data_IF_348180971384
#
_entry.id   IF_348180971384
#
_cell.length_a   1.000
_cell.length_b   1.000
_cell.length_c   1.000
_cell.angle_alpha   90.00
_cell.angle_beta   90.00
_cell.angle_gamma   90.00
#
_symmetry.space_group_name_H-M   'P 1'
#
loop_
_entity.id
_entity.type
_entity.pdbx_description
1 polymer ?
#
# COMPACT_ATOMS: atom_id res chain seq x y z
N UNK A 1 15.34 4.88 -7.49
CA UNK A 1 13.91 5.09 -6.57
C UNK A 1 13.31 6.32 -7.83
N UNK A 2 12.46 6.24 -7.81
CA UNK A 2 11.59 7.49 -8.99
C UNK A 2 11.57 9.13 -7.54
N UNK A 3 11.64 9.68 -8.44
CA UNK A 3 11.58 11.18 -7.96
C UNK A 3 10.52 11.54 -7.68
N UNK A 4 10.08 12.43 -6.01
CA UNK A 4 8.68 12.91 -5.81
C UNK A 4 8.32 13.42 -6.69
N UNK A 5 8.96 13.65 -7.60
CA UNK A 5 8.04 14.89 -8.75
C UNK A 5 7.80 14.21 -10.17
N UNK A 6 8.24 13.46 -10.25
CA UNK A 6 7.42 12.79 -11.53
C UNK A 6 6.06 12.01 -11.30
N UNK A 7 5.32 12.39 -12.47
CA UNK A 7 3.91 12.02 -12.31
C UNK A 7 4.02 10.66 -13.18
N UNK A 8 3.29 10.07 -12.31
CA UNK A 8 2.48 8.67 -12.28
C UNK A 8 1.71 8.86 -13.80
N UNK A 9 1.84 8.24 -14.76
CA UNK A 9 0.36 7.47 -16.04
C UNK A 9 0.45 6.41 -15.85
N UNK A 10 -0.83 6.24 -15.58
CA UNK A 10 -1.50 5.08 -15.99
C UNK A 10 -3.11 5.09 -17.30
N UNK A 11 -2.57 3.94 -17.92
CA UNK A 11 -3.69 4.02 -19.16
C UNK A 11 -4.55 2.86 -18.85
N UNK A 12 -6.16 4.12 -18.68
CA UNK A 12 -7.03 2.62 -18.69
C UNK A 12 -7.46 2.64 -19.35
N UNK A 13 -8.23 0.74 -20.06
CA UNK A 13 -8.70 0.50 -21.23
C UNK A 13 -9.61 1.49 -21.73
N UNK A 14 -9.87 1.54 -22.73
CA UNK A 14 -10.51 2.77 -24.00
C UNK A 14 -12.13 2.76 -23.52
N UNK A 15 -12.57 1.20 -23.02
CA UNK A 15 -13.95 0.78 -23.63
C UNK A 15 -14.83 0.99 -22.25
N UNK A 16 -14.13 1.77 -21.26
CA UNK A 16 -15.12 2.36 -19.94
C UNK A 16 -15.74 3.50 -19.65
N UNK A 17 -16.76 3.73 -19.80
CA UNK A 17 -17.73 4.40 -19.88
C UNK A 17 -17.34 5.49 -18.62
N UNK A 18 -16.68 5.12 -17.61
CA UNK A 18 -16.26 5.64 -16.77
C UNK A 18 -15.40 4.90 -15.66
N UNK A 19 -14.86 5.41 -14.95
CA UNK A 19 -13.75 4.72 -14.08
C UNK A 19 -13.68 5.26 -12.30
N UNK A 20 -14.14 3.99 -11.49
CA UNK A 20 -13.96 4.44 -10.39
C UNK A 20 -12.47 4.15 -9.79
N UNK A 21 -12.44 4.83 -8.66
CA UNK A 21 -11.00 5.30 -8.11
C UNK A 21 -11.34 4.73 -6.29
N UNK A 22 -10.40 3.82 -6.19
CA UNK A 22 -10.50 3.71 -4.22
C UNK A 22 -9.01 4.26 -3.73
N UNK A 23 -8.70 4.98 -3.17
CA UNK A 23 -7.79 5.62 -2.14
C UNK A 23 -8.24 4.37 -0.80
N UNK A 24 -6.93 3.82 -0.43
CA UNK A 24 -7.17 2.73 0.38
C UNK A 24 -5.99 2.97 1.22
N UNK A 25 -6.18 3.80 2.43
CA UNK A 25 -5.21 4.26 3.33
C UNK A 25 -5.72 3.35 4.82
N UNK A 26 -4.48 2.76 5.38
CA UNK A 26 -4.71 2.80 7.01
C UNK A 26 -5.39 1.95 7.16
N UNK A 27 -4.71 0.74 6.73
CA UNK A 27 -4.83 -0.84 6.86
C UNK A 27 -4.59 -1.09 7.77
N UNK A 28 -3.26 -0.57 8.06
CA UNK A 28 -2.32 -1.47 9.78
C UNK A 28 -2.75 -2.84 9.49
N UNK A 29 -1.91 -3.09 8.49
CA UNK A 29 -1.89 -4.78 8.54
C UNK A 29 -1.03 -5.40 9.71
N UNK A 30 -1.42 -6.34 10.59
CA UNK A 30 -0.37 -6.22 11.23
C UNK A 30 -0.99 -5.72 13.07
N UNK A 31 -2.01 -4.81 13.07
CA UNK A 31 -2.35 -4.37 13.91
C UNK A 31 -3.57 -5.36 14.87
N UNK A 32 -3.68 -5.22 16.05
CA UNK A 32 -4.47 -5.93 16.66
C UNK A 32 -6.07 -5.82 16.11
N UNK A 33 -6.07 -4.50 15.98
CA UNK A 33 -7.52 -4.09 15.79
C UNK A 33 -7.68 -3.95 14.05
N UNK A 34 -6.83 -4.74 13.06
CA UNK A 34 -7.27 -4.70 11.79
C UNK A 34 -8.69 -5.43 11.78
N UNK A 35 -9.63 -5.16 10.81
CA UNK A 35 -10.74 -5.16 10.41
C UNK A 35 -10.67 -5.97 9.48
N UNK A 36 -10.78 -7.04 9.33
CA UNK A 36 -10.48 -8.30 8.03
C UNK A 36 -11.86 -8.41 7.47
N UNK A 37 -13.16 -8.07 7.95
CA UNK A 37 -13.98 -8.25 7.48
C UNK A 37 -14.35 -7.12 6.30
N UNK A 38 -14.36 -5.95 7.06
CA UNK A 38 -14.38 -4.69 6.56
C UNK A 38 -13.74 -4.45 5.25
N UNK A 39 -12.29 -5.32 5.21
CA UNK A 39 -11.34 -5.32 4.37
C UNK A 39 -11.51 -5.78 3.20
N UNK A 40 -12.03 -7.43 3.69
CA UNK A 40 -13.14 -8.40 2.46
C UNK A 40 -13.83 -7.62 1.89
N UNK A 41 -15.00 -7.21 2.31
CA UNK A 41 -15.56 -6.22 1.41
C UNK A 41 -14.92 -5.26 0.46
N UNK A 42 -14.32 -4.29 1.14
CA UNK A 42 -13.95 -3.50 -0.09
C UNK A 42 -12.77 -4.50 -1.17
N UNK A 43 -12.22 -4.94 -0.67
CA UNK A 43 -11.32 -5.95 -1.69
C UNK A 43 -12.53 -6.74 -2.73
N UNK A 44 -13.25 -6.99 -2.53
CA UNK A 44 -14.59 -8.03 -3.25
C UNK A 44 -15.16 -6.78 -4.15
N UNK A 45 -15.11 -5.92 -3.57
CA UNK A 45 -16.14 -4.90 -3.99
C UNK A 45 -15.44 -4.10 -5.23
N UNK A 46 -13.98 -3.84 -5.16
CA UNK A 46 -13.29 -3.36 -6.02
C UNK A 46 -12.81 -4.46 -7.02
N UNK A 47 -12.33 -5.48 -6.95
CA UNK A 47 -12.31 -6.91 -7.79
C UNK A 47 -13.21 -7.44 -8.44
N UNK A 48 -14.84 -6.99 -8.28
CA UNK A 48 -16.01 -7.59 -8.86
C UNK A 48 -16.71 -6.42 -10.54
N UNK A 49 -15.83 -5.67 -10.61
CA UNK A 49 -16.03 -4.79 -11.75
C UNK A 49 -14.69 -4.30 -12.86
N UNK A 50 -13.92 -4.29 -13.47
CA UNK A 50 -13.03 -4.52 -13.94
C UNK A 50 -12.55 -2.59 -14.45
N UNK A 51 -13.62 -2.11 -14.30
CA UNK A 51 -13.34 -0.58 -14.34
C UNK A 51 -12.71 0.02 -12.87
N UNK A 52 -12.82 -0.57 -11.91
CA UNK A 52 -12.63 0.00 -10.67
C UNK A 52 -10.82 -0.43 -10.52
N UNK A 53 -10.62 0.57 -9.56
CA UNK A 53 -8.57 0.93 -9.67
C UNK A 53 -8.19 1.34 -8.50
N UNK A 54 -7.35 1.19 -8.05
CA UNK A 54 -6.82 1.41 -6.07
C UNK A 54 -5.60 2.95 -6.70
N UNK A 55 -5.44 3.54 -5.74
CA UNK A 55 -4.81 4.14 -4.96
C UNK A 55 -4.04 3.76 -3.75
N UNK A 56 -3.20 3.11 -3.36
CA UNK A 56 -2.56 2.84 -2.08
C UNK A 56 -2.24 4.30 -1.51
N UNK A 57 -2.78 4.75 -0.34
CA UNK A 57 -2.10 5.84 0.12
C UNK A 57 -1.47 5.42 1.48
N UNK A 58 -0.61 4.88 1.75
CA UNK A 58 -0.02 4.51 2.95
C UNK A 58 -0.64 4.06 4.31
N UNK A 59 0.14 3.67 5.01
CA UNK A 59 -0.05 2.77 6.37
C UNK A 59 -1.12 2.07 6.11
N UNK A 60 -0.41 1.06 4.82
CA UNK A 60 -0.94 -0.41 4.71
C UNK A 60 0.06 -0.83 6.13
N UNK A 61 0.99 -1.26 6.20
CA UNK A 61 1.73 -1.87 7.26
C UNK A 61 1.30 -1.00 8.94
N UNK A 62 1.12 -2.11 9.58
CA UNK A 62 1.36 -1.28 11.56
C UNK A 62 2.79 -1.24 11.82
N UNK A 63 3.44 -1.79 11.03
CA UNK A 63 4.79 -1.38 10.82
C UNK A 63 5.70 -1.00 12.51
N UNK A 64 5.30 -1.78 13.26
CA UNK A 64 5.43 -1.70 15.14
C UNK A 64 7.12 -1.85 15.07
N UNK A 65 7.63 -0.82 15.67
CA UNK A 65 9.39 -1.21 15.70
C UNK A 65 9.75 -0.64 17.08
N UNK A 66 11.31 -1.31 17.49
CA UNK A 66 11.44 -0.31 18.89
C UNK A 66 11.98 1.14 18.74
N UNK A 67 10.94 1.85 19.37
CA UNK A 67 10.99 3.41 19.27
C UNK A 67 9.92 4.20 18.89
N UNK A 68 8.80 2.88 18.15
CA UNK A 68 7.22 3.65 17.88
C UNK A 68 7.07 3.53 19.14
N UNK A 69 5.58 4.61 18.65
CA UNK A 69 4.66 4.82 19.93
C UNK A 69 3.84 3.44 19.52
N UNK A 70 3.53 2.72 18.43
CA UNK A 70 2.91 1.07 18.82
C UNK A 70 4.02 0.32 19.55
N UNK A 71 3.38 -0.56 20.27
CA UNK A 71 4.10 -1.85 20.92
C UNK A 71 4.20 -2.69 20.26
N UNK A 72 5.89 -3.18 19.88
CA UNK A 72 6.06 -4.17 19.20
C UNK A 72 5.54 -5.39 19.74
N UNK A 73 5.15 -5.88 20.75
CA UNK A 73 4.60 -7.00 21.24
C UNK A 73 2.94 -6.88 21.10
N UNK A 74 2.27 -5.77 20.56
CA UNK A 74 0.80 -5.91 20.21
C UNK A 74 0.69 -6.19 18.63
N UNK A 75 1.72 -6.29 18.10
CA UNK A 75 1.14 -6.39 16.46
C UNK A 75 1.34 -8.23 16.49
N UNK A 76 0.13 -8.53 15.43
CA UNK A 76 0.00 -9.83 15.03
C UNK A 76 0.85 -10.36 14.37
N UNK A 77 1.60 -9.85 13.65
CA UNK A 77 2.43 -10.32 12.61
C UNK A 77 3.66 -9.28 12.72
N UNK A 78 5.19 -10.01 12.28
CA UNK A 78 6.40 -9.36 12.02
C UNK A 78 6.03 -8.56 10.77
N UNK A 79 6.82 -7.41 10.80
CA UNK A 79 7.03 -6.72 9.77
C UNK A 79 7.55 -7.33 8.43
N UNK A 80 8.33 -8.28 8.39
CA UNK A 80 8.26 -8.68 7.54
C UNK A 80 7.11 -10.18 6.92
N UNK A 81 6.62 -10.10 8.04
CA UNK A 81 5.60 -11.21 7.46
C UNK A 81 4.15 -10.04 6.62
N UNK A 82 4.21 -8.60 7.27
CA UNK A 82 3.30 -7.61 7.26
C UNK A 82 3.78 -6.94 5.66
N UNK A 83 4.75 -7.23 5.39
CA UNK A 83 5.64 -6.76 3.58
C UNK A 83 5.09 -8.43 2.96
N UNK A 84 4.96 -9.09 3.38
CA UNK A 84 4.56 -10.13 2.11
C UNK A 84 3.18 -9.86 2.23
N UNK A 85 2.49 -10.18 3.25
CA UNK A 85 1.28 -9.64 2.62
C UNK A 85 0.66 -8.50 1.89
N UNK A 86 1.28 -7.30 2.00
CA UNK A 86 0.81 -6.32 1.12
C UNK A 86 1.44 -6.57 -0.02
N UNK A 87 2.73 -7.28 -0.19
CA UNK A 87 3.36 -7.56 -1.56
C UNK A 87 2.18 -8.73 -1.93
N UNK A 88 1.34 -9.55 -1.46
CA UNK A 88 0.61 -10.27 -2.41
C UNK A 88 -0.54 -9.53 -2.77
N UNK A 89 -0.71 -8.49 -2.00
CA UNK A 89 -2.07 -7.49 -2.82
C UNK A 89 -1.90 -6.40 -3.38
N UNK A 90 -0.43 -6.23 -3.51
CA UNK A 90 0.20 -5.49 -5.01
C UNK A 90 0.47 -6.67 -6.24
N UNK A 91 0.96 -7.51 -6.08
CA UNK A 91 0.68 -8.75 -6.76
C UNK A 91 -1.10 -8.73 -7.51
N UNK A 92 -1.76 -9.36 -6.73
CA UNK A 92 -3.20 -9.28 -7.32
C UNK A 92 -3.88 -7.88 -7.43
N UNK A 93 -3.85 -6.96 -7.40
CA UNK A 93 -4.16 -5.55 -7.61
C UNK A 93 -3.19 -5.14 -8.64
N UNK A 94 -2.18 -5.62 -9.26
CA UNK A 94 -1.09 -5.69 -10.25
C UNK A 94 -1.70 -4.44 -11.46
N UNK A 95 -2.74 -5.05 -12.32
CA UNK A 95 -3.59 -4.23 -13.47
C UNK A 95 -4.59 -3.31 -12.56
N UNK A 96 -4.84 -2.88 -11.33
CA UNK A 96 -5.77 -2.08 -10.83
C UNK A 96 -5.07 -1.04 -10.13
N UNK A 97 -3.94 -0.97 -9.66
CA UNK A 97 -3.14 -0.52 -9.31
C UNK A 97 -2.60 1.04 -9.70
N UNK A 98 -3.05 2.56 -9.25
CA UNK A 98 -2.39 3.33 -10.19
C UNK A 98 -1.46 3.85 -9.64
N UNK A 99 -1.20 4.14 -8.35
CA UNK A 99 0.07 4.16 -7.62
C UNK A 99 -0.26 3.79 -6.23
N UNK A 100 1.16 4.12 -5.68
CA UNK A 100 1.62 3.14 -4.20
C UNK A 100 2.54 4.44 -3.62
N UNK A 101 1.91 5.39 -2.40
CA UNK A 101 2.39 6.38 -1.68
C UNK A 101 2.38 5.82 0.08
N UNK A 102 3.87 5.60 0.65
CA UNK A 102 4.09 5.66 2.17
C UNK A 102 3.46 6.63 2.81
N UNK A 103 2.65 5.99 3.72
CA UNK A 103 2.13 7.05 5.16
C UNK A 103 3.32 6.81 6.17
N UNK A 104 2.86 7.78 6.91
CA UNK A 104 4.03 7.71 8.31
C UNK A 104 4.28 6.55 8.79
N UNK A 105 3.77 5.44 9.18
CA UNK A 105 4.22 3.73 9.72
C UNK A 105 5.01 3.99 8.79
N UNK A 106 5.11 3.73 7.72
CA UNK A 106 6.53 3.80 6.44
C UNK A 106 7.46 4.61 6.67
N UNK A 107 7.17 5.65 6.68
CA UNK A 107 8.30 6.89 6.79
C UNK A 107 8.81 6.79 8.00
N UNK A 108 8.42 7.16 9.18
CA UNK A 108 9.07 7.27 9.63
C UNK A 108 9.63 6.03 10.90
N UNK A 109 8.76 4.98 10.89
CA UNK A 109 9.08 3.60 11.17
C UNK A 109 10.11 2.85 10.61
N UNK A 110 10.43 2.96 9.22
CA UNK A 110 11.73 2.07 8.34
C UNK A 110 12.23 3.13 7.75
N UNK A 111 11.40 4.37 7.00
CA UNK A 111 12.51 4.97 6.51
C UNK A 111 13.41 6.03 7.26
N UNK A 112 13.12 6.51 8.39
CA UNK A 112 13.60 7.54 9.18
C UNK A 112 14.96 6.63 10.01
N UNK A 113 13.99 5.46 10.66
CA UNK A 113 14.72 5.06 11.67
C UNK A 113 15.96 3.95 10.74
N UNK A 114 15.93 3.44 9.94
CA UNK A 114 16.64 2.41 9.65
C UNK A 114 17.02 2.59 8.14
N UNK A 115 16.37 3.43 7.10
CA UNK A 115 16.90 3.77 5.41
C UNK A 115 16.27 3.04 4.81
N UNK A 116 14.71 1.99 5.33
CA UNK A 116 14.35 0.71 4.31
C UNK A 116 13.13 1.14 4.11
N UNK A 117 12.58 1.31 2.27
CA UNK A 117 11.32 1.44 1.84
C UNK A 117 10.60 0.71 1.42
N UNK A 118 9.52 0.28 2.55
CA UNK A 118 9.07 -1.18 2.66
C UNK A 118 8.00 -1.21 1.52
N UNK A 119 7.15 -0.35 1.24
CA UNK A 119 6.37 -0.15 0.23
C UNK A 119 7.01 -0.21 -1.36
N UNK A 120 8.45 0.22 -1.46
CA UNK A 120 8.84 0.26 -2.80
C UNK A 120 9.22 -1.13 -2.63
N UNK A 121 9.88 -1.45 -1.78
CA UNK A 121 9.95 -3.09 -1.90
C UNK A 121 9.16 -4.05 -2.43
N UNK A 122 7.90 -3.90 -1.38
CA UNK A 122 6.68 -4.57 -2.22
C UNK A 122 6.06 -4.32 -3.66
N UNK A 123 6.49 -3.20 -3.86
CA UNK A 123 6.13 -2.69 -5.35
C UNK A 123 7.39 -3.06 -6.50
N UNK A 124 8.65 -3.43 -6.20
CA UNK A 124 9.83 -4.27 -6.76
C UNK A 124 9.32 -5.60 -6.73
N UNK A 125 8.94 -6.55 -5.97
CA UNK A 125 8.54 -7.49 -6.16
C UNK A 125 7.40 -7.93 -6.48
N UNK A 126 6.21 -7.33 -6.75
CA UNK A 126 5.24 -6.85 -7.77
C UNK A 126 5.18 -6.74 -8.84
N UNK A 127 6.50 -6.22 -9.17
CA UNK A 127 6.99 -5.71 -10.97
C UNK A 127 5.74 -4.59 -11.03
N UNK A 128 5.86 -3.45 -9.87
CA UNK A 128 5.58 -2.54 -10.63
C UNK A 128 5.93 -1.29 -9.87
N UNK A 129 7.34 -1.19 -9.59
CA UNK A 129 8.32 0.05 -8.54
C UNK A 129 7.69 1.24 -9.15
N UNK A 130 7.48 1.38 -10.37
CA UNK A 130 6.97 2.65 -11.45
C UNK A 130 6.02 3.95 -11.06
N UNK A 131 5.35 2.79 -9.85
CA UNK A 131 4.21 3.29 -9.69
C UNK A 131 4.12 3.73 -8.25
N UNK A 132 5.63 3.28 -7.43
CA UNK A 132 5.58 4.07 -6.20
C UNK A 132 6.32 5.50 -5.93
N UNK A 133 5.71 6.22 -5.15
CA UNK A 133 6.40 7.41 -4.97
C UNK A 133 6.41 7.59 -3.00
N UNK A 134 7.56 8.21 -2.56
CA UNK A 134 7.70 8.79 -1.48
C UNK A 134 6.73 9.86 -1.01
N UNK A 135 6.02 9.56 -0.25
CA UNK A 135 4.45 10.62 0.15
C UNK A 135 5.17 11.94 0.63
N UNK A 136 4.81 12.56 -0.49
CA UNK A 136 5.07 14.43 0.25
C UNK A 136 4.03 15.34 -1.08
N UNK A 137 3.47 15.23 -1.87
CA UNK A 137 2.70 15.78 -2.78
C UNK A 137 1.71 15.47 -3.16
N UNK A 138 0.49 15.94 -2.50
CA UNK A 138 -0.65 16.16 -2.96
C UNK A 138 -1.24 17.36 -3.63
#
# INVERSE_FOLDING_TARGET
MYSETQPIVFNCPKDFESVEIYPVHDLHYGNERFNLSKWNRLHDLIISEPNRYVVWVGDLLENAVPGSKSSVFDQMYSPQEQKEYVTALFKEFKSRTIAILDGNHELNRSTRMAGLYPLYDCACIAGIPERYRTAYTI
#
